data_IF_852065269211
#
_entry.id   IF_852065269211
#
_cell.length_a   1.000
_cell.length_b   1.000
_cell.length_c   1.000
_cell.angle_alpha   90.00
_cell.angle_beta   90.00
_cell.angle_gamma   90.00
#
_symmetry.space_group_name_H-M   'P 1'
#
loop_
_entity.id
_entity.type
_entity.pdbx_description
1 polymer ?
#
# COMPACT_ATOMS: atom_id res chain seq x y z
N UNK A 1 -28.04 -1.40 2.20
CA UNK A 1 -28.23 -2.46 2.88
C UNK A 1 -26.55 -2.17 3.05
N UNK A 2 -26.31 -2.81 4.34
CA UNK A 2 -25.09 -2.11 4.62
C UNK A 2 -23.50 -3.10 4.30
N UNK A 3 -23.05 -1.75 4.59
CA UNK A 3 -21.35 -2.44 3.85
C UNK A 3 -21.28 -3.89 4.43
N UNK A 4 -20.92 -5.10 3.80
CA UNK A 4 -19.76 -6.33 4.29
C UNK A 4 -18.91 -6.72 6.02
N UNK A 5 -19.70 -7.08 6.41
CA UNK A 5 -18.70 -7.31 7.58
C UNK A 5 -17.64 -8.21 7.62
N UNK A 6 -16.49 -7.90 8.21
CA UNK A 6 -15.44 -9.31 7.88
C UNK A 6 -16.12 -10.39 8.31
N UNK A 7 -15.56 -11.63 7.72
CA UNK A 7 -15.83 -12.91 7.73
C UNK A 7 -15.09 -13.97 8.43
N UNK A 8 -15.23 -14.41 9.44
CA UNK A 8 -13.76 -15.20 9.82
C UNK A 8 -14.16 -16.31 9.58
N UNK A 9 -13.18 -17.49 9.18
CA UNK A 9 -13.24 -19.01 8.65
C UNK A 9 -12.80 -19.35 9.67
N UNK A 10 -13.57 -20.83 10.12
CA UNK A 10 -12.84 -21.50 10.95
C UNK A 10 -12.65 -23.20 10.40
N UNK A 11 -11.82 -24.11 10.78
CA UNK A 11 -11.82 -25.56 10.51
C UNK A 11 -12.53 -25.90 11.41
N UNK A 12 -12.54 -27.38 11.38
CA UNK A 12 -13.51 -28.48 11.92
C UNK A 12 -13.26 -28.25 13.23
N UNK A 13 -11.86 -27.94 13.95
CA UNK A 13 -11.72 -27.83 15.18
C UNK A 13 -12.24 -26.29 15.68
N UNK A 14 -12.89 -25.74 14.77
CA UNK A 14 -13.22 -24.41 15.98
C UNK A 14 -11.71 -23.00 15.50
N UNK A 15 -10.41 -23.71 14.58
CA UNK A 15 -9.55 -23.07 14.62
C UNK A 15 -9.65 -21.62 13.44
N UNK A 16 -9.36 -20.62 13.46
CA UNK A 16 -9.72 -19.61 12.56
C UNK A 16 -8.39 -20.05 11.18
N UNK A 17 -8.68 -20.40 9.79
CA UNK A 17 -7.47 -20.44 9.36
C UNK A 17 -7.81 -19.34 7.93
N UNK A 18 -9.03 -18.34 7.92
CA UNK A 18 -8.65 -17.23 6.68
C UNK A 18 -9.37 -16.12 7.45
N UNK A 19 -9.50 -15.01 6.72
CA UNK A 19 -10.61 -13.89 6.77
C UNK A 19 -10.84 -13.50 5.44
N UNK A 20 -12.01 -13.67 5.65
CA UNK A 20 -12.57 -12.47 4.72
C UNK A 20 -12.99 -11.51 4.89
N UNK A 21 -12.52 -10.24 3.76
CA UNK A 21 -12.95 -9.18 4.16
C UNK A 21 -13.79 -7.83 2.43
N UNK A 22 -14.19 -7.23 3.06
CA UNK A 22 -14.10 -5.95 1.99
C UNK A 22 -13.27 -5.39 1.29
N UNK A 23 -13.83 -5.85 -0.31
CA UNK A 23 -12.53 -5.30 -0.78
C UNK A 23 -11.59 -3.90 -0.56
N UNK A 24 -12.00 -3.15 -0.52
CA UNK A 24 -11.83 -1.31 0.57
C UNK A 24 -11.03 -1.86 1.62
N UNK A 25 -11.37 -2.66 2.39
CA UNK A 25 -10.32 -2.89 3.53
C UNK A 25 -9.15 -3.40 3.03
N UNK A 26 -9.48 -4.09 2.01
CA UNK A 26 -8.05 -5.24 1.98
C UNK A 26 -7.02 -4.20 1.30
N UNK A 27 -7.41 -2.97 0.19
CA UNK A 27 -6.65 -2.05 -0.21
C UNK A 27 -6.03 -1.24 0.64
N UNK A 28 -7.16 -1.00 1.86
CA UNK A 28 -5.82 -0.05 2.93
C UNK A 28 -4.82 -0.79 3.71
N UNK A 29 -5.00 -2.52 4.16
CA UNK A 29 -4.17 -2.91 4.77
C UNK A 29 -2.92 -3.39 3.51
N UNK A 30 -3.60 -3.39 2.34
CA UNK A 30 -1.97 -3.39 1.44
C UNK A 30 -1.20 -2.23 1.38
N UNK A 31 -2.00 -1.34 1.05
CA UNK A 31 -1.51 -0.17 1.15
C UNK A 31 -0.63 0.39 2.54
N UNK A 32 -0.73 0.00 3.33
CA UNK A 32 -0.20 -0.10 4.79
C UNK A 32 1.35 -1.27 4.89
N UNK A 33 1.27 -2.02 4.19
CA UNK A 33 1.98 -3.37 4.47
C UNK A 33 3.15 -2.60 3.15
N UNK A 34 2.29 -2.36 2.25
CA UNK A 34 3.83 -1.88 1.08
C UNK A 34 4.40 -0.98 1.50
N UNK A 35 3.90 0.27 1.90
CA UNK A 35 3.97 1.60 2.60
C UNK A 35 5.32 0.81 4.11
N UNK A 36 4.93 0.21 4.89
CA UNK A 36 5.42 -0.42 6.19
C UNK A 36 7.15 -1.14 5.11
N UNK A 37 6.95 -1.76 4.19
CA UNK A 37 8.02 -2.32 3.73
C UNK A 37 9.15 -1.38 3.71
N UNK A 38 8.67 -0.20 3.03
CA UNK A 38 9.76 0.30 2.43
C UNK A 38 10.21 1.24 3.74
N UNK A 39 9.21 1.48 4.57
CA UNK A 39 9.83 2.21 5.88
C UNK A 39 10.57 1.45 6.83
N UNK A 40 10.73 -0.38 5.71
CA UNK A 40 11.92 -0.90 7.18
C UNK A 40 13.19 -0.64 6.62
N UNK A 41 13.70 0.59 5.98
CA UNK A 41 14.93 1.11 5.28
C UNK A 41 15.15 2.51 6.11
N UNK A 42 15.90 3.18 7.04
CA UNK A 42 16.11 4.15 7.67
C UNK A 42 15.87 5.46 5.89
N UNK A 43 16.72 4.34 4.94
CA UNK A 43 17.27 5.37 3.75
C UNK A 43 16.38 5.43 2.58
N UNK A 44 14.90 4.36 3.01
CA UNK A 44 14.22 4.40 2.16
C UNK A 44 12.96 5.50 2.91
N UNK A 45 12.82 4.58 4.01
CA UNK A 45 12.21 6.29 4.58
C UNK A 45 12.02 7.89 4.28
N UNK A 46 13.62 8.18 4.26
CA UNK A 46 13.94 9.31 4.23
C UNK A 46 13.73 9.48 2.46
N UNK A 47 14.13 8.85 1.50
CA UNK A 47 13.78 9.23 0.03
C UNK A 47 12.04 9.42 0.12
N UNK A 48 11.41 9.08 0.50
CA UNK A 48 10.08 8.77 1.13
C UNK A 48 9.59 10.14 0.91
N UNK A 49 9.85 10.39 2.49
CA UNK A 49 9.74 11.86 3.02
C UNK A 49 10.28 13.28 2.21
N UNK A 50 11.36 13.35 1.89
CA UNK A 50 11.97 14.34 1.12
C UNK A 50 10.59 14.54 -0.18
N UNK A 51 10.23 13.36 -1.04
CA UNK A 51 9.45 13.01 -2.17
C UNK A 51 8.26 13.53 -1.69
N UNK A 52 7.47 13.32 -0.05
CA UNK A 52 6.22 13.45 -0.27
C UNK A 52 6.65 15.58 -0.10
N UNK A 53 7.52 15.81 0.48
CA UNK A 53 8.13 17.40 0.53
C UNK A 53 7.65 17.75 -0.48
N UNK A 54 8.42 17.24 -2.08
CA UNK A 54 8.95 18.31 -3.05
C UNK A 54 7.35 18.92 -3.45
N UNK A 55 7.71 19.82 -3.66
CA UNK A 55 6.73 20.85 -4.67
C UNK A 55 7.02 21.07 -5.83
N UNK A 56 8.17 20.48 -6.68
CA UNK A 56 8.72 21.14 -7.57
C UNK A 56 8.66 19.54 -8.50
N UNK A 57 8.99 19.74 -9.64
CA UNK A 57 9.17 18.21 -10.73
C UNK A 57 9.38 18.79 -12.25
N UNK A 58 9.50 17.67 -13.09
CA UNK A 58 9.86 18.16 -14.06
C UNK A 58 8.46 17.70 -15.48
N UNK A 59 8.66 18.77 -16.41
CA UNK A 59 7.16 17.71 -17.77
C UNK A 59 7.63 16.46 -17.65
N UNK A 60 6.43 15.95 -18.31
CA UNK A 60 6.66 14.44 -18.51
C UNK A 60 7.57 14.64 -19.61
N UNK A 61 7.56 15.31 -20.53
CA UNK A 61 8.09 14.95 -22.01
C UNK A 61 9.77 15.65 -21.49
N UNK A 62 10.12 16.28 -20.99
CA UNK A 62 11.35 16.72 -19.94
C UNK A 62 11.69 15.14 -19.24
N UNK A 63 11.46 14.50 -18.65
CA UNK A 63 11.22 13.28 -18.50
C UNK A 63 11.61 12.02 -18.69
N UNK A 64 10.51 12.10 -20.08
CA UNK A 64 11.25 11.44 -21.09
C UNK A 64 12.42 11.28 -22.03
N UNK A 65 12.95 12.63 -22.22
CA UNK A 65 13.80 13.16 -22.75
C UNK A 65 15.31 12.53 -22.21
N UNK A 66 15.24 12.71 -20.82
CA UNK A 66 16.06 12.46 -19.77
C UNK A 66 16.16 11.10 -19.40
N UNK A 67 15.18 9.99 -19.46
CA UNK A 67 15.26 8.82 -19.44
C UNK A 67 15.48 7.82 -20.84
N UNK A 68 15.51 8.66 -22.11
CA UNK A 68 15.87 8.18 -23.16
C UNK A 68 14.49 7.16 -23.30
N UNK A 69 13.38 7.27 -23.45
CA UNK A 69 12.37 6.85 -23.52
C UNK A 69 11.35 7.90 -24.28
#
# INVERSE_FOLDING_TARGET
>A
MNATDIQYVSDGTGHTISVIVPIELWREIETERETAYLLRSETMKRRLLDAKNRQDGIPFEEACEKLGI
#
